data_IF_511008710991
#
_entry.id   IF_511008710991
#
_cell.length_a   1.000
_cell.length_b   1.000
_cell.length_c   1.000
_cell.angle_alpha   90.00
_cell.angle_beta   90.00
_cell.angle_gamma   90.00
#
_symmetry.space_group_name_H-M   'P 1'
#
loop_
_entity.id
_entity.type
_entity.pdbx_description
1 polymer ?
#
# COMPACT_ATOMS: atom_id res chain seq x y z
N UNK A 1 -10.56 -39.55 -69.56
CA UNK A 1 -11.08 -38.64 -68.14
C UNK A 1 -11.11 -39.19 -66.92
N UNK A 2 -9.92 -38.31 -66.49
CA UNK A 2 -9.97 -39.26 -65.04
C UNK A 2 -10.77 -38.48 -63.47
N UNK A 3 -11.80 -39.30 -63.21
CA UNK A 3 -12.45 -39.01 -61.75
C UNK A 3 -11.89 -38.77 -60.78
N UNK A 4 -11.80 -37.29 -60.57
CA UNK A 4 -11.88 -36.55 -59.30
C UNK A 4 -12.30 -37.46 -57.91
N UNK A 5 -11.18 -38.20 -57.24
CA UNK A 5 -11.60 -38.79 -55.81
C UNK A 5 -11.46 -37.72 -54.90
N UNK A 6 -12.70 -37.59 -54.33
CA UNK A 6 -13.09 -36.27 -53.26
C UNK A 6 -12.73 -37.10 -51.91
N UNK A 7 -11.11 -37.24 -51.49
CA UNK A 7 -10.63 -37.63 -50.41
C UNK A 7 -11.14 -36.84 -48.43
N UNK A 8 -11.91 -36.94 -48.15
CA UNK A 8 -11.76 -36.18 -47.04
C UNK A 8 -10.98 -36.27 -45.94
N UNK A 9 -10.45 -35.63 -45.38
CA UNK A 9 -9.15 -35.90 -44.33
C UNK A 9 -10.06 -36.34 -43.20
N UNK A 10 -9.16 -37.56 -42.82
CA UNK A 10 -9.68 -38.11 -41.53
C UNK A 10 -10.01 -37.29 -40.38
N UNK A 11 -11.19 -37.46 -39.61
CA UNK A 11 -11.70 -36.42 -38.15
C UNK A 11 -10.67 -36.65 -37.15
N UNK A 12 -9.34 -37.53 -37.45
CA UNK A 12 -8.52 -37.78 -35.73
C UNK A 12 -7.63 -36.81 -35.78
N UNK A 13 -7.29 -36.44 -37.06
CA UNK A 13 -6.34 -35.04 -36.54
C UNK A 13 -6.99 -33.43 -36.35
N UNK A 14 -8.12 -33.36 -36.69
CA UNK A 14 -8.82 -32.70 -35.47
C UNK A 14 -8.90 -32.59 -34.15
N UNK A 15 -9.28 -33.70 -33.83
CA UNK A 15 -9.58 -34.12 -32.16
C UNK A 15 -7.75 -33.87 -31.46
N UNK A 16 -6.87 -34.31 -32.00
CA UNK A 16 -5.44 -34.13 -31.42
C UNK A 16 -5.16 -32.95 -31.61
N UNK A 17 -5.33 -32.24 -32.42
CA UNK A 17 -5.25 -30.39 -31.91
C UNK A 17 -5.58 -29.87 -30.66
N UNK A 18 -6.73 -30.20 -30.85
CA UNK A 18 -7.85 -29.36 -29.84
C UNK A 18 -7.45 -29.51 -28.16
N UNK A 19 -7.02 -30.89 -28.04
CA UNK A 19 -6.51 -31.31 -26.15
C UNK A 19 -5.03 -30.74 -25.92
N UNK A 20 -4.28 -30.38 -27.37
CA UNK A 20 -3.22 -29.53 -26.41
C UNK A 20 -3.29 -28.20 -26.34
N UNK A 21 -4.53 -27.03 -26.94
CA UNK A 21 -4.69 -25.77 -26.80
C UNK A 21 -5.03 -25.68 -24.98
N UNK A 22 -6.12 -26.65 -24.81
CA UNK A 22 -6.68 -26.56 -23.79
C UNK A 22 -5.94 -26.54 -22.07
N UNK A 23 -4.58 -28.02 -22.25
CA UNK A 23 -4.40 -28.02 -21.24
C UNK A 23 -2.75 -27.13 -21.04
N UNK A 24 -2.41 -26.04 -22.20
CA UNK A 24 -1.84 -25.03 -22.08
C UNK A 24 -2.37 -23.95 -21.36
N UNK A 25 -3.45 -23.51 -21.70
CA UNK A 25 -4.04 -22.64 -21.31
C UNK A 25 -4.50 -22.70 -19.72
N UNK A 26 -4.59 -24.32 -19.05
CA UNK A 26 -4.91 -24.18 -17.68
C UNK A 26 -3.74 -24.39 -16.79
N UNK A 27 -2.32 -24.46 -17.23
CA UNK A 27 -1.25 -24.14 -16.75
C UNK A 27 -0.98 -22.66 -16.93
N UNK A 28 -1.10 -21.93 -18.08
CA UNK A 28 -0.85 -20.60 -17.87
C UNK A 28 -2.10 -19.99 -16.70
N UNK A 29 -3.14 -20.27 -16.39
CA UNK A 29 -4.01 -19.47 -15.53
C UNK A 29 -3.27 -20.25 -14.06
N UNK A 30 -2.95 -21.44 -14.14
CA UNK A 30 -2.31 -21.58 -12.57
C UNK A 30 -1.23 -20.92 -12.08
N UNK A 31 -0.28 -20.83 -13.11
CA UNK A 31 1.12 -20.25 -12.86
C UNK A 31 0.91 -17.96 -13.01
N UNK A 32 -0.14 -17.56 -13.80
CA UNK A 32 -0.37 -16.66 -13.22
C UNK A 32 -1.27 -16.14 -11.73
N UNK A 33 -2.19 -17.27 -11.26
CA UNK A 33 -2.46 -17.92 -10.18
C UNK A 33 -1.99 -17.86 -8.94
N UNK A 34 -0.81 -18.26 -8.92
CA UNK A 34 0.44 -18.25 -8.20
C UNK A 34 0.95 -17.55 -7.99
N UNK A 35 1.72 -16.47 -8.84
CA UNK A 35 2.75 -14.97 -9.21
C UNK A 35 1.69 -14.30 -8.00
N UNK A 36 -0.07 -14.18 -8.86
CA UNK A 36 -0.80 -13.47 -7.76
C UNK A 36 -0.89 -13.43 -6.39
N UNK A 37 -0.63 -14.60 -5.99
CA UNK A 37 -0.45 -14.83 -4.34
C UNK A 37 0.78 -14.60 -3.91
N UNK A 38 1.79 -14.52 -4.58
CA UNK A 38 2.56 -13.94 -4.20
C UNK A 38 2.77 -12.87 -4.11
N UNK A 39 2.12 -11.63 -5.10
CA UNK A 39 1.97 -10.38 -5.35
C UNK A 39 1.30 -9.82 -3.93
N UNK A 40 0.14 -10.20 -3.95
CA UNK A 40 -0.70 -10.31 -2.97
C UNK A 40 -0.49 -10.63 -1.57
N UNK A 41 0.66 -11.48 -1.32
CA UNK A 41 1.38 -11.66 -0.05
C UNK A 41 2.45 -10.38 0.38
N UNK A 42 2.88 -10.08 -1.00
CA UNK A 42 4.07 -9.03 -0.80
C UNK A 42 3.25 -7.55 -0.39
N UNK A 43 2.17 -7.33 -1.20
CA UNK A 43 1.14 -6.38 -0.92
C UNK A 43 0.44 -5.99 0.75
N UNK A 44 -0.03 -7.19 0.66
CA UNK A 44 -0.25 -7.62 2.68
C UNK A 44 1.03 -6.67 3.14
N UNK A 45 2.26 -7.66 3.27
CA UNK A 45 3.62 -7.05 3.74
C UNK A 45 3.94 -5.16 3.76
N UNK A 46 3.40 -4.54 2.37
CA UNK A 46 3.60 -3.44 2.43
C UNK A 46 2.48 -2.23 2.93
N UNK A 47 1.24 -3.12 3.09
CA UNK A 47 0.22 -2.26 3.94
C UNK A 47 0.26 -2.26 5.09
N UNK A 48 0.62 -3.15 5.88
CA UNK A 48 1.42 -3.33 6.81
C UNK A 48 2.02 -2.24 7.58
N UNK A 49 3.56 -2.24 6.16
CA UNK A 49 4.72 -0.87 7.00
C UNK A 49 3.72 0.09 6.67
N UNK A 50 3.07 0.76 5.50
CA UNK A 50 2.21 2.21 5.60
C UNK A 50 1.50 2.33 6.86
N UNK A 51 1.10 0.90 7.33
CA UNK A 51 0.15 1.14 8.91
C UNK A 51 1.24 1.47 10.03
N UNK A 52 2.22 0.55 10.04
CA UNK A 52 3.16 1.09 10.98
C UNK A 52 3.79 2.54 10.76
N UNK A 53 4.12 2.64 9.82
CA UNK A 53 4.81 4.42 9.65
C UNK A 53 3.90 5.19 9.47
N UNK A 54 2.75 4.81 9.43
CA UNK A 54 1.40 6.22 9.90
C UNK A 54 1.33 6.29 11.38
N UNK A 55 1.60 5.37 11.98
CA UNK A 55 1.73 5.80 13.57
C UNK A 55 2.93 6.13 13.93
N UNK A 56 3.98 5.64 13.30
CA UNK A 56 5.21 6.48 13.59
C UNK A 56 5.44 8.33 13.38
N UNK A 57 4.75 8.26 12.28
CA UNK A 57 4.51 9.52 11.78
C UNK A 57 3.67 10.35 12.95
N UNK A 58 2.70 10.07 13.29
CA UNK A 58 1.47 10.23 13.98
C UNK A 58 2.23 10.60 15.52
N UNK A 59 2.82 9.79 16.19
CA UNK A 59 4.13 9.98 17.45
C UNK A 59 4.75 11.24 17.07
N UNK A 60 5.37 11.12 16.24
CA UNK A 60 6.43 12.05 16.19
C UNK A 60 5.92 13.28 16.21
N UNK A 61 4.72 13.50 15.31
CA UNK A 61 4.25 14.64 14.87
C UNK A 61 3.12 15.10 16.62
N UNK A 62 2.99 14.55 17.27
CA UNK A 62 2.30 14.57 18.65
C UNK A 62 3.63 15.13 19.74
N UNK A 63 4.74 14.47 19.72
CA UNK A 63 5.89 14.68 20.13
C UNK A 63 6.18 16.21 20.17
N UNK A 64 6.33 16.73 18.44
CA UNK A 64 6.36 17.99 18.52
C UNK A 64 5.36 19.37 18.91
N UNK A 65 4.64 18.73 19.05
CA UNK A 65 3.41 19.18 19.66
C UNK A 65 3.97 19.23 21.05
N UNK A 66 3.68 18.40 22.15
CA UNK A 66 4.42 18.27 23.01
C UNK A 66 5.73 19.23 23.68
N UNK A 67 6.62 19.24 22.75
CA UNK A 67 8.14 19.93 22.41
C UNK A 67 7.44 21.93 22.55
N UNK A 68 6.32 21.81 21.64
CA UNK A 68 6.15 23.52 21.79
C UNK A 68 5.19 24.01 22.60
N UNK A 69 4.58 22.61 23.33
CA UNK A 69 3.59 23.15 24.60
C UNK A 69 4.30 23.16 25.97
N UNK A 70 5.42 22.60 26.10
CA UNK A 70 6.44 22.91 26.95
C UNK A 70 7.14 24.01 26.82
N UNK A 71 7.49 24.39 25.59
CA UNK A 71 8.60 25.19 25.43
C UNK A 71 7.39 26.81 25.83
N UNK A 72 6.40 26.79 25.24
CA UNK A 72 5.28 27.99 25.73
C UNK A 72 5.40 27.89 27.31
N UNK A 73 4.63 26.07 28.10
CA UNK A 73 4.75 26.53 29.66
C UNK A 73 6.14 27.04 30.25
N UNK A 74 7.78 26.93 29.53
CA UNK A 74 8.48 27.60 30.22
C UNK A 74 8.36 28.98 30.49
N UNK A 75 8.24 29.62 29.11
CA UNK A 75 8.60 30.64 28.73
C UNK A 75 7.37 31.31 30.00
N UNK A 76 6.31 30.80 30.34
CA UNK A 76 5.03 31.11 30.95
C UNK A 76 5.82 31.31 32.42
N UNK A 77 6.37 29.90 32.78
CA UNK A 77 6.86 30.01 33.84
C UNK A 77 8.34 31.16 33.89
N UNK A 78 8.79 31.58 33.36
CA UNK A 78 10.13 32.18 33.44
C UNK A 78 8.99 33.49 33.44
N UNK A 79 8.39 33.94 33.00
CA UNK A 79 7.81 35.63 32.99
C UNK A 79 7.27 35.38 34.44
N UNK A 80 6.53 34.55 34.63
CA UNK A 80 5.97 35.10 36.28
C UNK A 80 6.88 34.73 37.32
N UNK A 81 8.08 34.24 37.15
CA UNK A 81 9.16 34.30 37.77
C UNK A 81 10.05 35.13 38.29
N UNK A 82 10.22 36.08 36.90
CA UNK A 82 10.67 36.70 36.69
C UNK A 82 10.32 38.17 37.21
N UNK A 83 9.02 38.47 37.01
CA UNK A 83 7.81 39.31 37.66
C UNK A 83 8.02 39.28 39.07
N UNK A 84 7.64 37.82 39.35
CA UNK A 84 7.51 37.38 41.12
C UNK A 84 9.02 38.30 41.77
N UNK A 85 9.94 37.73 41.28
CA UNK A 85 11.41 38.46 41.22
C UNK A 85 11.74 39.77 41.81
N UNK A 86 11.07 40.70 40.88
CA UNK A 86 10.84 41.95 40.94
C UNK A 86 10.05 42.55 41.82
N UNK A 87 8.88 42.26 42.15
CA UNK A 87 7.97 42.54 42.83
C UNK A 87 8.80 42.22 44.37
N UNK A 88 9.39 40.87 44.68
CA UNK A 88 9.96 40.81 45.84
C UNK A 88 10.83 42.09 46.20
N UNK A 89 11.52 42.74 45.22
CA UNK A 89 12.98 43.57 45.46
C UNK A 89 12.07 44.92 45.54
N UNK A 90 11.32 45.52 45.68
CA UNK A 90 10.81 46.18 45.59
C UNK A 90 10.63 46.80 47.00
N UNK A 91 10.94 48.25 47.81
CA UNK A 91 11.10 48.45 49.24
C UNK A 91 11.97 47.85 49.52
N UNK A 92 12.55 46.55 49.36
CA UNK A 92 13.54 45.89 50.29
C UNK A 92 15.33 46.41 50.09
N UNK A 93 16.10 46.34 50.63
CA UNK A 93 17.36 46.68 50.62
C UNK A 93 18.13 45.27 49.43
N UNK A 94 18.30 46.05 48.35
CA UNK A 94 19.20 44.95 47.31
C UNK A 94 20.83 44.48 47.95
N UNK A 95 21.10 43.39 48.65
CA UNK A 95 21.97 42.69 48.80
C UNK A 95 22.77 42.16 47.39
N UNK A 96 24.35 42.37 47.40
CA UNK A 96 24.52 41.52 46.54
C UNK A 96 24.51 39.82 46.45
N UNK A 97 24.71 39.12 47.58
CA UNK A 97 23.75 37.92 47.55
C UNK A 97 22.83 37.49 46.68
N UNK A 98 21.79 38.59 46.98
CA UNK A 98 20.44 38.65 46.56
C UNK A 98 20.24 38.63 44.71
N UNK A 99 21.38 39.41 44.50
CA UNK A 99 21.44 39.29 43.02
C UNK A 99 22.05 38.34 42.26
N UNK A 100 23.01 37.72 42.76
CA UNK A 100 23.80 36.61 42.34
C UNK A 100 22.84 35.24 42.03
N UNK A 101 22.14 35.20 43.43
CA UNK A 101 20.85 34.11 43.30
C UNK A 101 19.88 33.84 42.13
N UNK A 102 19.69 35.52 42.54
CA UNK A 102 18.54 36.08 41.15
C UNK A 102 19.08 35.42 39.74
N UNK A 103 20.20 35.94 39.43
CA UNK A 103 21.22 35.52 38.64
C UNK A 103 21.26 34.24 37.94
N UNK A 104 22.13 33.52 39.38
CA UNK A 104 21.86 32.42 38.84
C UNK A 104 20.79 31.20 38.25
N UNK A 105 19.35 31.98 38.89
CA UNK A 105 17.85 31.08 38.31
C UNK A 105 17.99 31.65 37.25
N UNK A 106 17.91 32.76 36.79
CA UNK A 106 17.82 33.28 35.27
C UNK A 106 18.96 32.46 34.16
N UNK A 107 20.42 32.24 34.67
CA UNK A 107 21.25 31.26 33.74
C UNK A 107 20.16 30.67 33.82
N UNK A 108 19.93 29.22 34.67
CA UNK A 108 19.20 27.86 34.76
C UNK A 108 18.25 28.17 33.96
N UNK A 109 17.14 29.25 33.69
CA UNK A 109 15.98 29.18 32.90
C UNK A 109 16.43 29.67 31.26
N UNK A 110 17.42 30.41 31.22
CA UNK A 110 17.89 30.12 29.79
C UNK A 110 18.36 28.96 29.67
N UNK A 111 19.39 28.78 30.53
CA UNK A 111 19.87 26.78 29.65
C UNK A 111 18.39 25.69 29.51
N UNK A 112 17.73 25.77 30.32
CA UNK A 112 16.47 24.91 30.35
C UNK A 112 15.85 25.28 28.74
N UNK A 113 15.95 27.04 28.66
CA UNK A 113 14.87 27.09 27.31
C UNK A 113 15.79 26.37 26.28
N UNK A 114 17.24 26.99 26.09
CA UNK A 114 17.88 26.51 25.01
C UNK A 114 17.73 24.77 24.94
N UNK A 115 17.74 23.60 25.74
CA UNK A 115 17.80 22.49 25.83
C UNK A 115 16.29 22.20 25.14
N UNK A 116 15.19 22.60 25.54
CA UNK A 116 13.70 22.78 24.99
C UNK A 116 13.69 23.18 23.55
N UNK A 117 14.52 24.06 23.20
CA UNK A 117 14.87 24.88 21.70
C UNK A 117 15.51 23.34 21.51
N UNK A 118 16.61 22.56 21.38
CA UNK A 118 17.45 21.94 20.65
C UNK A 118 16.19 20.79 20.97
N UNK A 119 15.53 19.97 21.59
CA UNK A 119 14.65 19.18 21.71
C UNK A 119 13.48 19.54 20.89
N UNK A 120 13.05 20.69 20.56
CA UNK A 120 12.13 21.04 19.57
C UNK A 120 12.99 20.85 18.21
N UNK A 121 14.02 21.55 18.11
CA UNK A 121 14.81 20.90 16.70
C UNK A 121 14.71 19.20 16.17
N UNK A 122 15.50 18.47 17.46
CA UNK A 122 15.32 17.35 17.08
C UNK A 122 14.25 16.44 17.06
N UNK A 123 12.99 16.68 17.45
CA UNK A 123 11.68 16.07 17.22
C UNK A 123 11.01 16.47 15.79
N UNK A 124 11.23 17.94 15.55
CA UNK A 124 11.19 18.44 14.03
C UNK A 124 11.75 17.65 12.73
N UNK A 125 13.06 17.34 13.06
CA UNK A 125 13.86 16.28 12.07
C UNK A 125 13.24 14.75 12.09
N UNK A 126 12.63 14.61 13.18
CA UNK A 126 12.55 12.95 13.53
C UNK A 126 10.94 13.31 12.69
N UNK A 127 10.45 14.20 12.90
CA UNK A 127 9.31 14.31 11.90
C UNK A 127 9.28 14.25 10.69
N UNK A 128 10.43 15.12 10.39
CA UNK A 128 10.37 15.27 8.98
C UNK A 128 10.68 13.96 8.15
N UNK A 129 11.85 12.99 8.59
CA UNK A 129 12.03 11.67 8.32
C UNK A 129 10.84 10.58 8.59
N UNK A 130 10.34 10.71 9.39
CA UNK A 130 8.74 9.62 9.69
C UNK A 130 8.11 9.91 8.31
N UNK A 131 7.85 10.94 8.27
CA UNK A 131 7.05 11.87 7.20
C UNK A 131 7.12 11.19 5.88
N UNK A 132 8.70 11.31 5.14
CA UNK A 132 9.36 11.26 4.12
C UNK A 132 9.40 9.46 3.80
N UNK A 133 9.82 9.08 5.25
CA UNK A 133 9.27 7.16 5.36
C UNK A 133 7.74 6.84 4.49
N UNK A 134 6.78 7.28 5.57
CA UNK A 134 5.75 7.15 5.57
C UNK A 134 5.63 7.23 3.75
N UNK A 135 5.38 8.52 3.38
CA UNK A 135 5.79 8.82 1.73
C UNK A 135 6.42 7.45 0.95
N UNK A 136 7.35 7.04 1.38
CA UNK A 136 7.76 6.06 0.33
C UNK A 136 7.04 4.89 0.70
N UNK A 137 6.55 4.16 2.06
CA UNK A 137 6.10 3.29 2.11
C UNK A 137 4.67 2.88 1.39
N UNK A 138 4.14 4.55 1.29
CA UNK A 138 2.31 4.67 0.53
C UNK A 138 2.80 4.28 -1.18
N UNK A 139 4.32 4.97 -1.39
CA UNK A 139 4.36 4.22 -3.11
C UNK A 139 4.61 3.43 -3.47
N UNK A 140 5.13 2.16 -1.90
CA UNK A 140 5.86 0.96 -2.48
C UNK A 140 4.64 0.15 -2.55
N UNK A 141 3.68 0.78 -1.34
CA UNK A 141 2.31 -0.06 -1.44
C UNK A 141 1.45 -0.12 -2.76
N UNK A 142 1.46 1.27 -3.11
CA UNK A 142 0.61 1.67 -4.40
C UNK A 142 1.19 0.33 -5.69
N UNK A 143 2.58 0.41 -5.82
CA UNK A 143 3.12 0.31 -6.87
C UNK A 143 2.81 -1.86 -6.58
N UNK A 144 3.20 -2.18 -5.43
CA UNK A 144 2.51 -3.69 -5.11
C UNK A 144 0.77 -3.65 -5.48
N UNK A 145 0.14 -2.77 -4.78
CA UNK A 145 -1.52 -3.15 -5.26
C UNK A 145 -1.70 -2.85 -6.99
N UNK A 146 -0.83 -2.11 -7.83
CA UNK A 146 -1.11 -1.73 -9.10
C UNK A 146 -0.98 -3.33 -9.77
N UNK A 147 0.57 -4.06 -9.16
CA UNK A 147 1.20 -5.12 -9.88
C UNK A 147 -0.16 -6.48 -9.50
N UNK A 148 -1.09 -6.40 -7.85
CA UNK A 148 -1.99 -7.70 -8.05
C UNK A 148 -2.65 -7.29 -9.12
N UNK A 149 -3.36 -5.96 -9.01
CA UNK A 149 -4.67 -5.62 -9.56
C UNK A 149 -4.73 -5.94 -11.29
N UNK A 150 -3.70 -5.84 -11.53
CA UNK A 150 -3.08 -6.03 -13.39
C UNK A 150 -3.11 -7.84 -13.19
N UNK A 151 -2.80 -8.17 -12.31
CA UNK A 151 -2.76 -9.81 -12.42
C UNK A 151 -4.14 -10.06 -12.35
N UNK A 152 -4.95 -9.97 -11.40
CA UNK A 152 -6.67 -10.08 -11.49
C UNK A 152 -7.52 -9.60 -12.79
N UNK A 153 -6.80 -8.67 -13.21
CA UNK A 153 -7.75 -8.43 -14.88
C UNK A 153 -7.31 -9.58 -15.83
N UNK A 154 -6.07 -9.78 -15.61
CA UNK A 154 -4.98 -10.64 -16.16
C UNK A 154 -6.50 -12.33 -16.42
N UNK A 155 -6.39 -12.30 -14.81
CA UNK A 155 -6.93 -13.94 -14.87
C UNK A 155 -8.69 -13.90 -15.14
N UNK A 156 -8.94 -12.63 -14.77
CA UNK A 156 -10.48 -12.41 -15.29
C UNK A 156 -10.57 -12.85 -16.93
N UNK A 157 -9.73 -12.00 -17.63
CA UNK A 157 -9.43 -12.16 -19.01
C UNK A 157 -9.70 -13.20 -19.58
N UNK A 158 -8.55 -14.59 -18.63
CA UNK A 158 -8.12 -15.92 -19.26
C UNK A 158 -9.57 -16.64 -19.20
N UNK A 159 -10.33 -16.16 -17.81
CA UNK A 159 -11.70 -16.99 -17.60
C UNK A 159 -12.38 -16.69 -18.45
N UNK A 160 -12.51 -15.64 -18.63
CA UNK A 160 -13.55 -15.02 -20.01
C UNK A 160 -13.37 -15.83 -20.79
N UNK A 161 -12.20 -16.43 -21.50
CA UNK A 161 -11.77 -16.69 -22.66
C UNK A 161 -12.27 -18.03 -22.72
N UNK A 162 -11.76 -18.38 -21.41
CA UNK A 162 -12.09 -19.94 -21.22
C UNK A 162 -13.90 -20.88 -21.28
N UNK A 163 -14.57 -19.53 -20.90
CA UNK A 163 -16.34 -19.98 -20.62
C UNK A 163 -16.32 -20.04 -22.19
N UNK A 164 -15.95 -18.93 -22.64
CA UNK A 164 -16.26 -18.26 -24.12
C UNK A 164 -15.99 -19.36 -25.37
N UNK A 165 -15.11 -20.24 -24.73
CA UNK A 165 -14.24 -21.33 -26.19
C UNK A 165 -15.54 -22.46 -25.42
N UNK A 166 -15.57 -22.84 -24.27
CA UNK A 166 -16.47 -23.58 -23.67
C UNK A 166 -18.11 -23.78 -24.56
N UNK A 167 -18.33 -22.87 -24.28
CA UNK A 167 -19.89 -22.14 -24.44
C UNK A 167 -19.97 -22.35 -26.14
N UNK A 168 -18.88 -22.06 -27.10
CA UNK A 168 -18.83 -22.18 -28.94
C UNK A 168 -18.56 -23.67 -28.89
N UNK A 169 -17.98 -24.56 -28.14
CA UNK A 169 -18.18 -25.90 -28.07
C UNK A 169 -18.86 -27.01 -28.13
N UNK A 170 -19.70 -26.36 -26.93
CA UNK A 170 -21.28 -27.01 -26.56
C UNK A 170 -22.17 -26.46 -27.84
N UNK A 171 -21.93 -25.47 -28.05
CA UNK A 171 -22.81 -24.74 -29.43
C UNK A 171 -22.79 -25.45 -30.61
N UNK A 172 -21.96 -25.99 -31.16
CA UNK A 172 -21.24 -26.62 -32.02
C UNK A 172 -21.61 -28.23 -31.81
N UNK A 173 -21.61 -28.74 -30.79
CA UNK A 173 -21.93 -30.10 -30.60
C UNK A 173 -23.37 -29.97 -30.77
N UNK A 174 -24.07 -29.05 -30.00
CA UNK A 174 -25.78 -29.32 -30.28
C UNK A 174 -26.27 -29.30 -31.79
N UNK A 175 -25.56 -28.08 -32.44
CA UNK A 175 -25.62 -27.89 -33.82
C UNK A 175 -25.26 -30.12 -34.52
N UNK A 176 -24.08 -30.34 -34.34
CA UNK A 176 -23.75 -31.42 -35.13
C UNK A 176 -24.85 -32.69 -34.68
N UNK A 177 -25.38 -32.87 -33.40
CA UNK A 177 -26.89 -33.74 -32.83
C UNK A 177 -27.99 -33.24 -34.02
N UNK A 178 -28.04 -32.13 -34.11
CA UNK A 178 -29.35 -31.75 -34.71
C UNK A 178 -29.31 -31.48 -36.59
N UNK A 179 -27.74 -31.89 -36.95
CA UNK A 179 -28.09 -32.42 -38.14
C UNK A 179 -27.76 -33.50 -38.85
N UNK A 180 -28.30 -34.48 -37.74
CA UNK A 180 -28.05 -36.01 -38.03
C UNK A 180 -29.25 -37.18 -38.14
N UNK A 181 -30.71 -36.19 -38.11
CA UNK A 181 -31.82 -36.58 -39.02
C UNK A 181 -31.39 -37.37 -39.60
N UNK A 182 -31.38 -38.67 -40.19
CA UNK A 182 -31.62 -39.44 -41.70
C UNK A 182 -32.84 -39.40 -42.23
N UNK A 183 -33.04 -38.54 -43.30
CA UNK A 183 -34.21 -38.57 -43.80
C UNK A 183 -34.36 -40.09 -44.52
N UNK A 184 -35.02 -40.55 -43.84
CA UNK A 184 -35.40 -41.93 -44.35
C UNK A 184 -36.12 -42.15 -45.42
N UNK A 185 -36.04 -41.63 -46.79
CA UNK A 185 -36.81 -41.97 -47.39
C UNK A 185 -37.66 -42.77 -48.04
N UNK A 186 -38.92 -42.59 -47.66
CA UNK A 186 -40.00 -43.81 -48.27
C UNK A 186 -39.96 -43.57 -49.90
N UNK A 187 -39.04 -45.13 -50.24
CA UNK A 187 -39.65 -45.56 -51.29
C UNK A 187 -40.66 -46.85 -51.44
N UNK A 188 -42.08 -46.51 -52.02
CA UNK A 188 -42.66 -47.37 -52.19
C UNK A 188 -42.95 -47.13 -53.87
#
# INVERSE_FOLDING_TARGET
MPSCGNRRPPMSRWKRRNNGCGRSSMKEHEMISRLRDLRQRREQRSRKMVIRSQAEARRAASHVQQTADAIAAHRRRAVADEQAAFDAMIGQPVTMPSLHRLQGKFEKAAAEAMQLEDSRKAAGAAEEKCSADLAEARRRHHSHFKAVTKLDRLLEQLTRRAVGRQTAITELGEEDDRGGMPTSGDRS
#
